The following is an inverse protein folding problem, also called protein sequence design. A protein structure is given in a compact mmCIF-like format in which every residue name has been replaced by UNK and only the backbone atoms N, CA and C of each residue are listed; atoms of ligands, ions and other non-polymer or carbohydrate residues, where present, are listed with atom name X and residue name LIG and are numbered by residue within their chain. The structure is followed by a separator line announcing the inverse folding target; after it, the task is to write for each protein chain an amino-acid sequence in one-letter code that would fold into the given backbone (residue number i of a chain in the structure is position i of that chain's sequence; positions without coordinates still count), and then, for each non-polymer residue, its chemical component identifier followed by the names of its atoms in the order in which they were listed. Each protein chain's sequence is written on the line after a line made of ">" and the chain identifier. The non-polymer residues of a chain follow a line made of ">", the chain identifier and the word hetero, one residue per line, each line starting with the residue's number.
data_IF_775607453458
#
_entry.id   IF_775607453458
#
_cell.length_a   1.000
_cell.length_b   1.000
_cell.length_c   1.000
_cell.angle_alpha   90.00
_cell.angle_beta   90.00
_cell.angle_gamma   90.00
#
_symmetry.space_group_name_H-M   'P 1'
#
loop_
_entity.id
_entity.type
_entity.pdbx_description
1 polymer ?
#
# COMPACT_ATOMS: atom_id res chain seq x y z
N UNK A 1 7.25 -22.44 63.97
CA UNK A 1 6.27 -21.33 64.30
C UNK A 1 6.16 -20.17 63.50
N UNK A 2 5.17 -20.24 63.39
CA UNK A 2 4.59 -18.54 62.47
C UNK A 2 4.69 -17.61 62.77
N UNK A 3 5.24 -16.45 62.05
CA UNK A 3 5.56 -15.30 61.98
C UNK A 3 5.19 -15.03 60.34
N UNK A 4 4.81 -13.71 59.74
CA UNK A 4 4.71 -12.56 60.14
C UNK A 4 3.00 -12.15 59.45
N UNK A 5 2.11 -11.24 59.77
CA UNK A 5 1.28 -10.84 59.37
C UNK A 5 1.31 -9.41 59.53
N UNK A 6 1.22 -8.09 58.87
CA UNK A 6 1.07 -6.92 58.68
C UNK A 6 0.38 -6.21 57.51
N UNK A 7 -1.01 -5.92 57.90
CA UNK A 7 -0.89 -5.32 57.05
C UNK A 7 -1.89 -3.82 57.09
N UNK A 8 -1.92 -3.20 56.64
CA UNK A 8 -2.15 -1.72 56.56
C UNK A 8 -1.42 -0.54 56.40
N UNK A 9 -2.19 0.73 55.40
CA UNK A 9 -2.06 2.15 55.76
C UNK A 9 -2.74 2.53 54.22
N UNK A 10 -3.96 3.01 53.92
CA UNK A 10 -4.59 4.14 53.37
C UNK A 10 -4.02 5.17 53.04
N UNK A 11 -5.11 5.63 52.00
CA UNK A 11 -5.59 6.56 51.83
C UNK A 11 -4.19 7.92 51.18
N UNK A 12 -4.79 8.28 49.70
CA UNK A 12 -5.01 9.86 49.53
C UNK A 12 -5.54 10.03 48.64
N UNK A 13 -6.70 10.57 48.49
CA UNK A 13 -8.06 11.35 47.43
C UNK A 13 -6.69 12.61 47.34
N UNK A 14 -7.19 12.70 45.81
CA UNK A 14 -6.38 14.49 45.16
C UNK A 14 -7.96 14.62 44.37
N UNK A 15 -8.25 15.85 44.80
CA UNK A 15 -9.15 16.72 43.84
C UNK A 15 -8.40 17.04 42.83
N UNK A 16 -8.51 17.60 41.86
CA UNK A 16 -8.65 18.86 40.68
C UNK A 16 -9.94 19.11 40.17
N UNK A 17 -9.62 20.37 40.96
CA UNK A 17 -11.05 21.24 40.58
C UNK A 17 -10.55 22.27 39.46
N UNK A 18 -11.82 22.82 38.78
CA UNK A 18 -11.45 23.22 37.69
C UNK A 18 -10.83 24.64 37.68
N UNK A 19 -10.15 24.95 36.25
CA UNK A 19 -9.80 26.09 35.73
C UNK A 19 -10.70 26.55 34.28
N UNK A 20 -10.91 27.29 34.39
CA UNK A 20 -11.63 27.95 33.08
C UNK A 20 -10.93 29.28 32.80
N UNK A 21 -11.04 29.60 31.16
CA UNK A 21 -10.40 30.75 30.32
C UNK A 21 -9.15 30.98 30.37
N UNK A 22 -8.72 30.82 28.79
CA UNK A 22 -8.56 32.13 27.89
C UNK A 22 -8.27 31.51 26.94
N UNK A 23 -8.69 33.00 26.17
CA UNK A 23 -8.38 32.72 24.48
C UNK A 23 -6.99 32.36 23.60
N UNK A 24 -7.20 31.48 23.01
CA UNK A 24 -6.15 31.13 22.30
C UNK A 24 -6.45 31.00 20.80
N UNK A 25 -6.54 31.95 19.91
CA UNK A 25 -6.79 31.53 18.13
C UNK A 25 -5.75 30.71 17.71
N UNK A 26 -5.83 29.41 17.73
CA UNK A 26 -5.15 28.81 16.83
C UNK A 26 -6.16 28.64 15.43
N UNK A 27 -5.72 29.59 14.87
CA UNK A 27 -5.82 29.14 13.22
C UNK A 27 -5.33 27.70 12.83
N UNK A 28 -5.93 26.69 12.92
CA UNK A 28 -5.61 25.71 12.51
C UNK A 28 -5.54 26.06 10.64
N UNK A 29 -4.62 26.02 10.43
CA UNK A 29 -4.00 25.64 9.30
C UNK A 29 -4.77 24.29 8.61
N UNK A 30 -4.98 24.01 8.06
CA UNK A 30 -5.75 22.84 7.32
C UNK A 30 -5.11 23.35 6.09
N UNK A 31 -3.68 22.60 6.51
CA UNK A 31 -2.87 21.33 5.40
C UNK A 31 -3.88 21.16 4.55
N UNK A 32 -4.31 21.79 3.08
CA UNK A 32 -4.25 21.33 1.97
C UNK A 32 -3.64 20.27 1.79
N UNK A 33 -3.74 19.05 2.32
CA UNK A 33 -3.09 17.82 1.12
C UNK A 33 -4.00 18.11 -0.27
N UNK A 34 -3.38 18.02 -0.89
CA UNK A 34 -3.78 17.75 -2.52
C UNK A 34 -4.12 16.29 -2.65
N UNK A 35 -5.31 15.89 -1.92
CA UNK A 35 -6.12 14.17 -2.37
C UNK A 35 -6.56 14.40 -3.86
N UNK A 36 -5.66 13.90 -4.61
CA UNK A 36 -6.29 13.38 -5.88
C UNK A 36 -7.80 12.79 -5.58
N UNK A 37 -9.22 12.96 -5.61
CA UNK A 37 -10.15 11.90 -5.71
C UNK A 37 -10.27 11.70 -6.81
N UNK A 38 -9.56 10.14 -7.31
CA UNK A 38 -9.97 8.89 -7.99
C UNK A 38 -11.69 8.85 -8.34
N UNK A 39 -12.41 9.15 -9.15
CA UNK A 39 -14.00 9.32 -8.83
C UNK A 39 -14.61 9.36 -7.94
N UNK A 40 -14.46 10.70 -7.48
CA UNK A 40 -15.28 11.81 -7.30
C UNK A 40 -16.66 12.71 -7.87
N UNK A 41 -17.79 12.40 -7.83
CA UNK A 41 -18.86 13.38 -7.85
C UNK A 41 -18.07 14.54 -6.90
N UNK A 42 -17.55 15.23 -6.89
CA UNK A 42 -17.21 16.40 -6.34
C UNK A 42 -18.10 17.80 -6.32
N UNK A 43 -19.29 17.83 -5.84
CA UNK A 43 -19.80 19.22 -5.37
C UNK A 43 -19.14 19.90 -4.71
N UNK A 44 -18.16 21.11 -5.89
CA UNK A 44 -17.71 21.96 -5.26
C UNK A 44 -18.18 23.00 -4.70
N UNK A 45 -19.45 23.51 -4.68
CA UNK A 45 -20.49 24.92 -4.08
C UNK A 45 -21.71 24.07 -4.04
N UNK A 46 -22.00 22.98 -3.79
CA UNK A 46 -22.86 22.84 -3.48
C UNK A 46 -24.66 22.86 -4.65
N UNK A 47 -23.94 23.23 -5.75
CA UNK A 47 -24.93 24.02 -7.02
C UNK A 47 -23.94 23.14 -7.98
N UNK A 48 -22.67 23.09 -8.14
CA UNK A 48 -22.14 22.37 -9.19
C UNK A 48 -21.82 21.37 -9.54
N UNK A 49 -21.43 20.27 -10.28
CA UNK A 49 -21.49 19.09 -10.14
C UNK A 49 -20.47 18.82 -11.50
N UNK A 50 -19.06 17.81 -10.98
CA UNK A 50 -17.70 17.66 -11.69
C UNK A 50 -18.04 16.52 -11.66
N UNK A 51 -18.22 16.10 -13.31
CA UNK A 51 -18.02 15.24 -14.24
C UNK A 51 -16.83 14.31 -14.34
N UNK A 52 -15.96 13.49 -14.37
CA UNK A 52 -14.90 12.99 -14.80
C UNK A 52 -14.79 11.94 -15.74
N UNK A 53 -14.57 12.25 -17.45
CA UNK A 53 -14.21 10.53 -17.89
C UNK A 53 -12.81 10.63 -18.45
N UNK A 54 -12.37 9.35 -18.53
CA UNK A 54 -11.28 9.05 -18.83
C UNK A 54 -11.48 8.95 -20.56
N UNK A 55 -10.64 9.75 -21.34
CA UNK A 55 -10.43 9.58 -23.14
C UNK A 55 -9.40 8.56 -23.64
N UNK A 56 -8.13 8.34 -22.57
CA UNK A 56 -7.04 8.16 -23.07
C UNK A 56 -5.94 7.57 -21.88
N UNK A 57 -5.61 6.26 -21.56
CA UNK A 57 -4.80 5.96 -20.84
C UNK A 57 -3.25 5.30 -21.43
N UNK A 58 -2.53 5.43 -20.93
CA UNK A 58 -1.28 4.93 -21.49
C UNK A 58 -0.07 5.16 -20.79
N UNK A 59 0.80 3.82 -20.99
CA UNK A 59 1.98 4.00 -19.76
C UNK A 59 3.19 4.59 -20.65
N UNK A 60 3.53 5.93 -20.34
CA UNK A 60 4.89 6.98 -20.87
C UNK A 60 5.95 5.69 -21.28
N UNK A 61 6.65 5.38 -19.94
CA UNK A 61 7.60 4.01 -20.21
C UNK A 61 7.90 3.50 -19.04
N UNK A 62 8.21 1.95 -18.69
CA UNK A 62 8.35 0.71 -18.12
C UNK A 62 9.80 0.79 -17.97
N UNK A 63 10.55 0.27 -16.76
CA UNK A 63 11.52 -0.47 -16.56
C UNK A 63 11.99 -1.74 -17.43
N UNK A 64 13.23 -1.74 -17.61
CA UNK A 64 14.02 -3.18 -18.10
C UNK A 64 14.08 -4.05 -17.56
N UNK A 65 13.56 -5.15 -17.37
CA UNK A 65 13.93 -6.92 -16.46
C UNK A 65 15.19 -6.88 -15.75
N UNK A 66 16.17 -6.33 -16.63
CA UNK A 66 17.24 -6.22 -16.11
C UNK A 66 17.74 -5.47 -15.47
N UNK A 67 17.20 -4.56 -15.09
CA UNK A 67 17.36 -2.87 -14.01
C UNK A 67 16.07 -3.01 -12.91
N UNK A 68 16.11 -3.95 -12.67
CA UNK A 68 15.04 -4.29 -11.49
C UNK A 68 16.03 -5.06 -10.80
N UNK A 69 15.70 -4.44 -8.80
CA UNK A 69 16.77 -4.79 -7.81
C UNK A 69 15.64 -5.29 -7.20
N UNK A 70 15.16 -6.21 -6.87
CA UNK A 70 14.55 -7.11 -5.98
C UNK A 70 15.21 -6.95 -4.11
N UNK A 71 14.37 -6.00 -3.47
CA UNK A 71 14.72 -6.36 -2.16
C UNK A 71 14.42 -7.24 -1.57
N UNK A 72 15.52 -8.28 -0.45
CA UNK A 72 15.55 -9.46 -0.31
C UNK A 72 15.23 -9.24 1.15
N UNK A 73 14.68 -9.63 2.00
CA UNK A 73 14.42 -10.08 3.23
C UNK A 73 14.82 -11.17 3.86
N UNK A 74 15.68 -11.44 4.80
CA UNK A 74 15.56 -13.05 5.50
C UNK A 74 14.99 -12.72 6.57
N UNK A 75 14.43 -14.19 7.48
CA UNK A 75 13.34 -14.28 8.32
C UNK A 75 13.96 -15.23 8.96
N UNK A 76 14.11 -15.64 10.35
CA UNK A 76 14.08 -16.80 11.26
C UNK A 76 12.60 -17.24 11.58
N UNK A 77 12.57 -18.64 10.91
CA UNK A 77 11.23 -19.26 11.01
C UNK A 77 11.44 -20.66 11.34
N UNK A 78 11.02 -20.77 13.41
CA UNK A 78 10.51 -21.65 13.55
C UNK A 78 9.65 -22.97 12.52
N UNK A 79 10.29 -24.01 11.87
CA UNK A 79 9.48 -24.88 11.50
C UNK A 79 9.87 -26.60 12.29
N UNK A 80 8.76 -26.86 11.90
CA UNK A 80 8.35 -28.77 12.42
C UNK A 80 8.03 -29.55 11.29
N UNK A 81 9.08 -30.63 11.30
CA UNK A 81 8.98 -31.94 10.34
C UNK A 81 9.28 -30.98 9.18
N UNK A 82 11.03 -30.58 9.33
CA UNK A 82 11.81 -30.40 8.25
C UNK A 82 12.54 -31.06 7.23
N UNK A 83 11.66 -30.98 5.99
CA UNK A 83 11.82 -31.97 4.58
C UNK A 83 10.91 -33.63 5.23
N UNK A 84 10.08 -33.66 5.96
CA UNK A 84 9.26 -34.39 6.12
C UNK A 84 9.70 -35.58 7.08
N UNK A 85 11.04 -34.88 8.07
CA UNK A 85 11.28 -35.47 9.51
C UNK A 85 10.64 -35.40 10.54
N UNK A 86 9.81 -36.37 11.38
CA UNK A 86 9.11 -35.85 11.91
C UNK A 86 10.03 -35.31 13.78
N UNK A 87 11.06 -35.51 13.35
CA UNK A 87 12.08 -35.08 14.68
C UNK A 87 12.86 -34.15 14.25
N UNK A 88 13.16 -33.83 13.32
CA UNK A 88 13.81 -32.31 12.92
C UNK A 88 12.71 -30.69 13.26
N UNK A 89 12.67 -30.59 14.19
CA UNK A 89 12.03 -28.97 14.43
C UNK A 89 13.47 -28.22 14.42
N UNK A 90 13.37 -27.61 14.14
CA UNK A 90 14.65 -26.55 14.07
C UNK A 90 14.45 -24.61 13.74
N UNK A 91 15.07 -24.12 13.44
CA UNK A 91 14.69 -22.64 13.34
C UNK A 91 15.54 -22.45 11.54
N UNK A 92 15.26 -22.39 11.05
CA UNK A 92 15.63 -21.93 9.81
C UNK A 92 15.34 -20.92 9.06
N UNK A 93 16.23 -20.46 8.24
CA UNK A 93 16.20 -18.74 7.39
C UNK A 93 15.94 -19.08 6.38
N UNK A 94 14.66 -18.22 6.52
CA UNK A 94 13.36 -18.40 5.25
C UNK A 94 14.20 -16.76 4.46
N UNK A 95 13.81 -17.04 2.97
CA UNK A 95 13.79 -15.37 2.12
C UNK A 95 12.96 -15.17 1.78
N UNK A 96 12.63 -13.82 2.03
CA UNK A 96 11.35 -13.47 0.94
C UNK A 96 12.16 -11.98 -0.14
N UNK A 97 11.28 -11.78 -1.33
CA UNK A 97 11.50 -10.56 -1.78
C UNK A 97 10.52 -9.49 -2.19
N UNK A 98 10.84 -8.55 -2.26
CA UNK A 98 10.11 -7.84 -2.87
C UNK A 98 10.77 -6.55 -3.94
N UNK A 99 9.74 -6.81 -4.88
CA UNK A 99 9.99 -5.36 -5.85
C UNK A 99 8.99 -4.38 -6.17
N UNK A 100 9.59 -3.06 -5.98
CA UNK A 100 8.36 -1.86 -6.18
C UNK A 100 8.60 -1.50 -7.42
N UNK A 101 7.94 -1.08 -8.81
CA UNK A 101 7.99 -0.86 -10.29
C UNK A 101 7.55 0.42 -10.16
N UNK A 102 8.04 1.16 -10.05
CA UNK A 102 7.88 2.90 -10.01
C UNK A 102 7.30 3.24 -11.94
N UNK A 103 6.42 3.58 -12.54
CA UNK A 103 5.96 4.00 -13.74
C UNK A 103 5.11 5.16 -13.95
N UNK A 104 5.45 5.64 -14.74
CA UNK A 104 4.27 6.97 -15.26
C UNK A 104 3.36 6.84 -15.84
N UNK A 105 1.98 7.19 -15.70
CA UNK A 105 0.73 6.99 -16.27
C UNK A 105 0.50 8.15 -17.19
N UNK A 106 0.24 8.31 -18.70
CA UNK A 106 -0.51 9.57 -18.93
C UNK A 106 -1.80 9.31 -19.53
N UNK A 107 -2.27 10.16 -18.83
CA UNK A 107 -3.90 10.36 -18.84
C UNK A 107 -4.50 11.42 -19.65
N UNK A 108 -5.54 11.47 -20.69
CA UNK A 108 -6.44 12.41 -21.01
C UNK A 108 -7.58 12.10 -20.37
N UNK A 109 -8.14 13.13 -19.83
CA UNK A 109 -9.50 13.22 -19.38
C UNK A 109 -10.34 14.33 -19.79
N UNK A 110 -11.64 13.74 -20.09
CA UNK A 110 -12.78 14.72 -20.16
C UNK A 110 -13.40 15.35 -18.39
N UNK A 111 -12.99 16.56 -18.45
CA UNK A 111 -13.47 17.50 -17.14
C UNK A 111 -15.14 18.06 -17.77
N UNK A 112 -16.33 17.38 -17.29
CA UNK A 112 -17.52 18.12 -17.32
C UNK A 112 -17.91 18.83 -16.19
N UNK A 113 -18.31 20.49 -16.00
CA UNK A 113 -18.85 21.22 -15.15
C UNK A 113 -19.84 21.37 -15.50
N UNK A 114 -21.04 21.11 -14.44
CA UNK A 114 -22.50 21.39 -14.56
C UNK A 114 -22.81 22.38 -13.24
N UNK A 115 -23.34 23.66 -13.93
CA UNK A 115 -23.84 24.31 -13.13
C UNK A 115 -25.29 24.45 -12.91
N UNK A 116 -26.27 24.56 -11.71
CA UNK A 116 -27.42 23.95 -11.63
C UNK A 116 -27.52 25.60 -10.98
N UNK A 117 -26.68 26.65 -10.77
CA UNK A 117 -27.30 27.75 -10.28
C UNK A 117 -27.54 28.68 -11.20
N UNK A 118 -27.59 28.73 -12.51
CA UNK A 118 -27.94 29.87 -13.48
C UNK A 118 -28.40 28.95 -14.50
N UNK A 119 -29.78 28.95 -14.89
CA UNK A 119 -30.51 28.43 -15.91
C UNK A 119 -30.24 28.69 -17.17
N UNK A 120 -30.31 27.54 -18.09
CA UNK A 120 -29.70 27.64 -19.75
C UNK A 120 -28.31 27.64 -19.36
N UNK A 121 -27.43 27.89 -18.56
CA UNK A 121 -25.89 27.57 -18.71
C UNK A 121 -25.45 26.45 -19.53
N UNK A 122 -24.48 26.48 -20.48
CA UNK A 122 -24.35 24.71 -20.75
C UNK A 122 -23.39 24.26 -20.16
N UNK A 123 -23.28 23.23 -20.07
CA UNK A 123 -21.58 22.25 -19.64
C UNK A 123 -20.66 23.14 -20.08
N UNK A 124 -20.02 23.08 -19.45
CA UNK A 124 -18.21 23.48 -19.63
C UNK A 124 -17.58 21.97 -19.63
N UNK A 125 -16.91 21.88 -20.63
CA UNK A 125 -16.31 20.50 -21.30
C UNK A 125 -15.13 21.27 -21.44
N UNK A 126 -14.03 20.44 -20.52
CA UNK A 126 -12.66 20.78 -20.89
C UNK A 126 -11.81 19.80 -20.87
N UNK A 127 -10.99 19.41 -21.63
CA UNK A 127 -10.00 18.27 -21.94
C UNK A 127 -8.83 19.08 -21.23
N UNK A 128 -8.34 17.88 -20.23
CA UNK A 128 -6.98 17.76 -19.36
C UNK A 128 -6.16 17.02 -19.49
N UNK A 129 -4.82 17.29 -19.67
CA UNK A 129 -3.78 15.74 -19.92
C UNK A 129 -2.79 15.61 -18.47
N UNK A 130 -2.78 14.96 -18.04
CA UNK A 130 -2.09 14.61 -16.51
C UNK A 130 -1.27 13.35 -16.80
N UNK A 131 -0.04 13.62 -16.07
CA UNK A 131 0.95 12.22 -15.94
C UNK A 131 1.20 11.61 -14.16
N UNK A 132 0.75 10.78 -14.27
CA UNK A 132 0.65 10.52 -12.81
C UNK A 132 1.50 9.20 -12.86
N UNK A 133 2.54 9.40 -11.53
CA UNK A 133 3.28 8.26 -10.66
C UNK A 133 2.29 7.17 -10.17
N UNK A 134 2.59 5.82 -10.14
CA UNK A 134 1.92 4.92 -10.10
C UNK A 134 2.86 3.86 -9.48
N UNK A 135 2.77 2.90 -8.63
CA UNK A 135 4.18 1.76 -8.69
C UNK A 135 2.91 1.02 -7.96
N UNK A 136 3.76 -0.38 -8.60
CA UNK A 136 3.37 -1.80 -8.50
C UNK A 136 4.53 -2.50 -7.51
N UNK A 137 4.02 -2.78 -6.48
CA UNK A 137 4.71 -3.88 -5.86
C UNK A 137 4.15 -5.52 -6.33
N UNK A 138 5.85 -5.57 -6.23
CA UNK A 138 5.60 -7.76 -6.19
C UNK A 138 6.42 -7.97 -4.89
N UNK A 139 5.72 -9.11 -4.21
CA UNK A 139 6.40 -9.92 -3.63
C UNK A 139 6.55 -11.41 -3.91
N UNK A 140 7.28 -12.27 -3.39
CA UNK A 140 8.18 -13.59 -3.92
C UNK A 140 6.80 -14.47 -3.14
N UNK A 141 6.21 -15.43 -3.74
CA UNK A 141 5.00 -16.36 -3.04
C UNK A 141 6.03 -17.29 -2.22
N UNK A 142 5.91 -18.09 -1.23
CA UNK A 142 6.36 -18.54 -0.40
C UNK A 142 5.82 -19.99 -0.91
N UNK A 143 4.72 -19.83 -1.65
CA UNK A 143 4.24 -21.45 -2.30
C UNK A 143 4.41 -21.56 -3.18
N UNK A 144 5.99 -21.27 -4.39
CA UNK A 144 6.43 -21.30 -5.24
C UNK A 144 7.95 -21.59 -4.97
N UNK A 145 8.12 -21.58 -3.08
CA UNK A 145 9.51 -21.91 -3.06
C UNK A 145 9.67 -23.33 -2.59
N UNK A 146 10.72 -23.72 -2.03
CA UNK A 146 11.26 -25.12 -1.33
C UNK A 146 10.35 -25.34 -1.03
N UNK A 147 10.09 -26.94 -0.31
CA UNK A 147 9.22 -27.59 0.59
C UNK A 147 10.00 -27.92 1.90
N UNK A 148 9.43 -27.19 2.86
CA UNK A 148 9.98 -27.01 4.17
C UNK A 148 9.57 -27.75 5.22
N UNK A 149 7.98 -27.43 5.57
CA UNK A 149 7.13 -28.51 6.90
C UNK A 149 6.32 -29.17 6.30
N UNK A 150 6.23 -30.80 7.28
CA UNK A 150 5.08 -31.78 6.75
C UNK A 150 3.41 -31.76 7.55
N UNK A 151 3.30 -30.95 8.70
CA UNK A 151 2.27 -31.29 9.36
C UNK A 151 1.42 -30.01 9.88
N UNK A 152 1.87 -28.85 9.62
CA UNK A 152 0.89 -27.75 9.68
C UNK A 152 1.06 -26.77 8.73
N UNK A 153 -0.11 -26.83 7.93
CA UNK A 153 -1.00 -26.38 6.68
C UNK A 153 0.96 -26.23 5.24
N UNK A 154 1.03 -26.92 5.39
CA UNK A 154 2.61 -27.06 4.29
C UNK A 154 3.16 -25.84 3.52
N UNK A 155 3.28 -25.24 4.76
CA UNK A 155 4.18 -23.66 4.50
C UNK A 155 5.52 -23.93 4.00
N UNK A 156 5.64 -22.73 2.63
CA UNK A 156 6.21 -23.50 1.90
C UNK A 156 6.96 -21.94 2.12
N UNK A 157 8.41 -22.11 2.26
CA UNK A 157 9.52 -20.96 1.81
C UNK A 157 10.61 -21.11 0.85
N UNK A 158 10.97 -19.54 0.43
CA UNK A 158 12.52 -19.78 -0.29
C UNK A 158 13.70 -20.17 0.59
N UNK A 159 14.60 -21.03 0.49
CA UNK A 159 15.72 -21.31 1.27
C UNK A 159 16.58 -20.57 1.06
N UNK A 160 16.66 -20.32 -0.29
CA UNK A 160 18.01 -19.28 -0.83
C UNK A 160 17.64 -18.03 -1.27
N UNK A 161 18.26 -17.05 -1.06
CA UNK A 161 17.95 -15.48 -1.58
C UNK A 161 17.59 -15.49 -3.17
N UNK A 162 18.16 -16.41 -3.95
CA UNK A 162 18.30 -16.02 -5.54
C UNK A 162 17.31 -16.37 -5.90
N UNK A 163 16.29 -17.83 -5.18
CA UNK A 163 15.25 -18.13 -5.77
C UNK A 163 13.78 -17.33 -5.32
N UNK A 164 14.53 -16.56 -4.33
CA UNK A 164 13.34 -15.66 -3.75
C UNK A 164 13.04 -14.80 -4.60
N UNK A 165 14.58 -13.82 -5.08
CA UNK A 165 14.61 -13.33 -6.13
C UNK A 165 13.79 -13.57 -8.19
N UNK A 166 14.26 -14.53 -8.28
CA UNK A 166 13.79 -15.21 -9.28
C UNK A 166 12.53 -15.47 -9.60
N UNK A 167 11.66 -15.64 -8.42
CA UNK A 167 10.42 -15.73 -8.68
C UNK A 167 9.67 -14.31 -8.30
N UNK A 168 10.27 -12.93 -8.08
CA UNK A 168 9.72 -11.91 -7.89
C UNK A 168 9.59 -11.47 -9.54
N UNK A 169 11.17 -11.28 -10.04
CA UNK A 169 11.15 -11.37 -11.08
C UNK A 169 10.66 -11.76 -12.74
N UNK A 170 10.44 -13.10 -12.28
CA UNK A 170 9.70 -14.00 -13.02
C UNK A 170 8.25 -13.14 -13.02
N UNK A 171 8.00 -12.58 -12.30
CA UNK A 171 6.40 -12.25 -12.46
C UNK A 171 6.48 -10.83 -12.65
N UNK A 172 7.29 -9.44 -11.93
CA UNK A 172 7.40 -8.68 -12.82
C UNK A 172 7.35 -8.73 -13.67
N UNK A 173 8.46 -9.75 -15.11
CA UNK A 173 8.27 -9.72 -16.35
C UNK A 173 7.21 -9.68 -16.66
N UNK A 174 6.48 -10.67 -16.48
CA UNK A 174 4.92 -11.11 -16.69
C UNK A 174 4.39 -10.12 -16.80
N UNK A 175 4.64 -9.11 -15.95
CA UNK A 175 3.70 -7.99 -15.74
C UNK A 175 3.89 -6.83 -16.74
N UNK A 176 5.30 -6.38 -16.90
CA UNK A 176 5.95 -5.79 -17.48
C UNK A 176 5.65 -5.99 -18.79
N UNK A 177 5.29 -7.26 -19.53
CA UNK A 177 5.66 -8.19 -21.11
C UNK A 177 3.81 -7.87 -21.04
N UNK A 178 2.96 -7.67 -19.88
CA UNK A 178 1.47 -7.57 -20.36
C UNK A 178 1.25 -6.28 -20.38
N UNK A 179 2.07 -5.74 -20.11
CA UNK A 179 1.73 -3.69 -19.90
C UNK A 179 2.67 -3.42 -20.98
N UNK A 180 3.18 -3.89 -21.82
CA UNK A 180 3.89 -3.25 -22.55
C UNK A 180 2.98 -3.40 -24.10
N UNK A 181 1.79 -3.67 -24.42
CA UNK A 181 0.55 -3.34 -25.02
C UNK A 181 -0.08 -2.42 -24.75
N UNK A 182 0.16 -1.64 -23.55
CA UNK A 182 -0.80 -0.29 -23.03
C UNK A 182 0.49 0.66 -22.81
N UNK A 183 1.38 0.58 -23.78
CA UNK A 183 2.32 1.56 -24.26
C UNK A 183 1.49 2.81 -24.53
N UNK A 184 2.11 4.17 -24.49
CA UNK A 184 1.62 5.17 -25.43
C UNK A 184 2.35 5.32 -26.54
N UNK A 185 1.42 5.39 -27.58
CA UNK A 185 1.91 5.31 -29.16
C UNK A 185 2.41 6.38 -29.36
N UNK A 186 4.12 6.27 -30.06
CA UNK A 186 4.45 7.83 -30.57
C UNK A 186 3.77 8.05 -31.71
#
# INVERSE_FOLDING_TARGET
>A
MKRILCATLMTALVPFALSAQDSGSEKNDVQQKDVTVIHAQSTADGKSEVGERILEECIVSLPKVDDLEPEIVSQSAYLKEVNGDPSRNEFVKTYSASLDINYMLYQKTLIIVTTNSVKGQEPVMKVMEKNLKQSRKFTSNSSDGDIFAGRSNRQYYFSTPEAAEKDVKKRASAWLKQQSAVLCKK
#
